data_IF_586274468322
#
_entry.id   IF_586274468322
#
_cell.length_a   1.000
_cell.length_b   1.000
_cell.length_c   1.000
_cell.angle_alpha   90.00
_cell.angle_beta   90.00
_cell.angle_gamma   90.00
#
_symmetry.space_group_name_H-M   'P 1'
#
loop_
_entity.id
_entity.type
_entity.pdbx_description
1 polymer ?
#
# COMPACT_ATOMS: atom_id res chain seq x y z
N UNK A 1 22.42 -32.70 3.64
CA UNK A 1 21.45 -31.16 2.62
C UNK A 1 22.16 -30.38 1.77
N UNK A 2 20.94 -30.20 0.98
CA UNK A 2 21.04 -29.32 -0.30
C UNK A 2 20.78 -28.23 0.41
N UNK A 3 21.66 -26.85 1.05
CA UNK A 3 21.60 -25.54 0.71
C UNK A 3 21.03 -24.93 -0.65
N UNK A 4 20.09 -24.73 -0.60
CA UNK A 4 19.57 -23.60 -1.65
C UNK A 4 19.23 -22.50 -1.79
N UNK A 5 20.12 -21.63 -2.00
CA UNK A 5 20.24 -20.48 -1.82
C UNK A 5 19.00 -20.03 -2.03
N UNK A 6 18.08 -19.98 -1.47
CA UNK A 6 16.54 -19.30 -1.77
C UNK A 6 17.13 -17.58 -2.12
N UNK A 7 16.62 -16.85 -3.03
CA UNK A 7 16.95 -15.61 -3.22
C UNK A 7 15.26 -15.15 -3.13
N UNK A 8 14.64 -14.57 -2.54
CA UNK A 8 13.51 -14.10 -2.04
C UNK A 8 13.11 -13.11 -3.22
N UNK A 9 12.00 -13.60 -4.03
CA UNK A 9 11.38 -12.53 -5.09
C UNK A 9 10.14 -11.86 -4.44
N UNK A 10 9.06 -11.32 -5.45
CA UNK A 10 7.54 -10.62 -5.14
C UNK A 10 6.66 -11.29 -4.50
N UNK A 11 6.78 -12.67 -4.83
CA UNK A 11 5.67 -13.19 -4.14
C UNK A 11 6.27 -13.67 -2.65
N UNK A 12 7.61 -14.16 -2.50
CA UNK A 12 8.23 -14.68 -0.72
C UNK A 12 7.55 -12.94 0.16
N UNK A 13 8.32 -11.93 -0.58
CA UNK A 13 7.51 -10.54 -0.32
C UNK A 13 6.28 -10.17 0.36
N UNK A 14 5.36 -10.04 -0.74
CA UNK A 14 3.97 -10.43 -0.82
C UNK A 14 3.38 -11.26 0.38
N UNK A 15 3.98 -12.40 0.24
CA UNK A 15 3.28 -13.63 1.36
C UNK A 15 3.82 -13.03 2.90
N UNK A 16 4.98 -12.33 3.21
CA UNK A 16 5.45 -11.87 4.60
C UNK A 16 4.44 -10.51 5.01
N UNK A 17 4.11 -9.10 3.80
CA UNK A 17 3.88 -8.55 4.04
C UNK A 17 2.08 -8.87 4.42
N UNK A 18 1.36 -9.68 3.75
CA UNK A 18 0.51 -10.09 4.40
C UNK A 18 0.33 -11.15 5.41
N UNK A 19 1.22 -11.87 5.70
CA UNK A 19 1.27 -12.11 7.07
C UNK A 19 1.56 -10.94 8.29
N UNK A 20 1.90 -9.79 8.34
CA UNK A 20 1.92 -8.79 8.30
C UNK A 20 1.08 -7.86 8.36
N UNK A 21 0.24 -8.16 7.99
CA UNK A 21 -1.08 -7.16 7.97
C UNK A 21 -2.18 -7.90 8.39
N UNK A 22 -1.92 -9.00 8.58
CA UNK A 22 -3.04 -10.19 9.25
C UNK A 22 -2.98 -10.14 11.26
N UNK A 23 -1.61 -10.18 11.45
CA UNK A 23 -1.15 -9.63 12.70
C UNK A 23 -0.68 -8.24 13.16
N UNK A 24 -0.98 -7.53 12.19
CA UNK A 24 -0.58 -6.06 12.72
C UNK A 24 0.40 -5.50 13.09
N UNK A 25 1.47 -6.42 12.27
CA UNK A 25 2.44 -6.43 12.64
C UNK A 25 3.66 -5.12 11.74
N UNK A 26 3.08 -4.01 12.31
CA UNK A 26 3.15 -2.40 11.25
C UNK A 26 4.74 -2.44 11.10
N UNK A 27 5.65 -2.48 12.32
CA UNK A 27 7.15 -2.02 12.25
C UNK A 27 8.19 -3.01 11.23
N UNK A 28 7.21 -4.53 11.05
CA UNK A 28 7.96 -5.44 10.66
C UNK A 28 7.78 -5.42 9.00
N UNK A 29 6.84 -5.20 8.49
CA UNK A 29 5.65 -4.92 7.65
C UNK A 29 6.52 -3.83 7.06
N UNK A 30 6.69 -3.01 7.09
CA UNK A 30 7.63 -1.70 6.58
C UNK A 30 8.86 -2.17 6.54
N UNK A 31 9.74 -2.46 7.43
CA UNK A 31 11.29 -3.22 7.81
C UNK A 31 11.28 -4.41 6.59
N UNK A 32 9.80 -5.17 5.68
CA UNK A 32 10.32 -5.77 5.02
C UNK A 32 9.96 -5.28 3.79
N UNK A 33 9.11 -4.51 3.59
CA UNK A 33 8.83 -3.61 2.44
C UNK A 33 9.80 -2.62 1.61
N UNK A 34 10.80 -2.04 3.28
CA UNK A 34 12.26 -1.24 2.63
C UNK A 34 13.03 -1.94 2.24
N UNK A 35 13.40 -3.26 2.52
CA UNK A 35 13.91 -4.44 2.59
C UNK A 35 14.12 -4.74 1.18
N UNK A 36 12.75 -5.06 0.75
CA UNK A 36 12.55 -5.64 -0.75
C UNK A 36 13.00 -4.55 -1.32
N UNK A 37 13.14 -3.76 -1.63
CA UNK A 37 13.60 -2.19 -2.45
C UNK A 37 15.37 -2.38 -2.53
N UNK A 38 15.70 -2.04 -1.33
CA UNK A 38 17.06 -1.80 -0.77
C UNK A 38 18.11 -2.67 -0.91
N UNK A 39 17.42 -3.78 -0.88
CA UNK A 39 18.61 -4.68 -0.48
C UNK A 39 18.40 -6.42 -1.76
N UNK A 40 17.06 -6.01 -1.61
CA UNK A 40 16.77 -7.23 -2.74
C UNK A 40 16.57 -6.42 -4.31
N UNK A 41 16.78 -5.25 -4.07
CA UNK A 41 16.09 -4.36 -5.59
C UNK A 41 15.04 -4.93 -5.86
N UNK A 42 13.67 -5.34 -5.72
CA UNK A 42 12.64 -5.28 -6.31
C UNK A 42 11.82 -4.20 -6.02
N UNK A 43 10.95 -3.37 -7.59
CA UNK A 43 10.25 -2.49 -7.32
C UNK A 43 8.69 -2.89 -6.86
N UNK A 44 8.28 -2.42 -5.78
CA UNK A 44 6.84 -2.78 -5.11
C UNK A 44 6.23 -3.15 -6.54
N UNK A 45 5.06 -3.94 -6.20
CA UNK A 45 3.98 -3.57 -7.26
C UNK A 45 2.45 -3.82 -7.01
N UNK A 46 1.60 -3.59 -6.98
CA UNK A 46 0.20 -3.03 -6.64
C UNK A 46 -0.25 -3.72 -5.70
N UNK A 47 0.07 -4.95 -5.75
CA UNK A 47 -0.57 -6.08 -4.92
C UNK A 47 0.43 -5.57 -3.27
N UNK A 48 1.47 -5.23 -3.42
CA UNK A 48 2.29 -4.94 -2.58
C UNK A 48 2.25 -3.64 -1.58
N UNK A 49 1.52 -2.77 -2.67
CA UNK A 49 0.99 -1.16 -1.50
C UNK A 49 -0.38 -1.62 -1.45
N UNK A 50 -1.20 -2.57 -2.07
CA UNK A 50 -2.29 -2.74 -1.48
C UNK A 50 -2.47 -3.19 0.18
N UNK A 51 -1.65 -4.24 0.18
CA UNK A 51 -1.12 -5.17 1.32
C UNK A 51 -0.63 -4.30 2.28
N UNK A 52 0.46 -3.25 2.28
CA UNK A 52 0.49 -1.85 3.16
C UNK A 52 -0.43 -0.82 3.52
N UNK A 53 -1.13 -0.86 2.73
CA UNK A 53 -3.05 -0.16 2.95
C UNK A 53 -3.26 -0.46 3.93
N UNK A 54 -3.81 -2.23 4.24
CA UNK A 54 -4.49 -3.12 4.23
C UNK A 54 -3.87 -3.50 5.76
N UNK A 55 -2.26 -3.11 5.89
CA UNK A 55 -1.85 -3.29 6.91
C UNK A 55 -1.96 -2.12 8.15
N UNK A 56 -1.66 -0.91 7.57
CA UNK A 56 -2.04 0.62 8.05
C UNK A 56 -3.08 0.63 8.69
N UNK A 57 -4.40 0.18 7.61
CA UNK A 57 -5.44 0.05 7.44
C UNK A 57 -5.90 -0.25 8.91
N UNK A 58 -6.23 -1.42 9.30
CA UNK A 58 -6.35 -2.66 10.15
C UNK A 58 -5.81 -2.30 11.39
N UNK A 59 -4.78 -1.81 11.31
CA UNK A 59 -3.79 -1.19 12.47
C UNK A 59 -4.03 0.37 13.56
N UNK A 60 -5.05 0.97 12.82
CA UNK A 60 -5.04 2.28 12.94
C UNK A 60 -4.64 3.32 12.68
N UNK A 61 -3.14 3.24 11.72
CA UNK A 61 -2.83 4.16 10.80
C UNK A 61 -3.27 4.89 9.72
N UNK A 62 -4.15 5.38 9.93
CA UNK A 62 -5.40 5.91 8.88
C UNK A 62 -4.56 6.95 7.89
N UNK A 63 -3.71 7.78 8.56
CA UNK A 63 -3.33 8.74 8.18
C UNK A 63 -2.12 8.34 6.94
N UNK A 64 -1.12 7.35 7.33
CA UNK A 64 -0.29 6.81 6.84
C UNK A 64 -0.37 5.99 5.75
N UNK A 65 -1.81 5.22 5.98
CA UNK A 65 -2.85 4.43 4.60
C UNK A 65 -3.12 5.54 3.66
N UNK A 66 -3.34 6.87 3.93
CA UNK A 66 -3.62 7.84 2.58
C UNK A 66 -2.70 8.02 2.15
N UNK A 67 -1.50 8.49 3.21
CA UNK A 67 -0.08 8.70 2.58
C UNK A 67 0.04 7.70 1.60
N UNK A 68 0.26 6.85 1.98
CA UNK A 68 1.14 5.57 0.92
C UNK A 68 -0.13 5.23 -0.27
N UNK A 69 -1.82 5.57 0.11
CA UNK A 69 -2.54 5.61 -1.57
C UNK A 69 -2.12 6.88 -2.50
N UNK A 70 -1.90 7.72 -2.04
CA UNK A 70 -1.35 8.60 -2.50
C UNK A 70 -0.28 8.80 -3.44
N UNK A 71 0.71 8.34 -2.72
CA UNK A 71 2.17 7.79 -3.71
C UNK A 71 1.73 6.40 -4.81
N UNK A 72 1.22 5.64 -4.76
CA UNK A 72 1.03 4.62 -5.46
C UNK A 72 0.55 5.16 -7.30
N UNK A 73 1.03 4.79 -7.76
CA UNK A 73 0.64 5.34 -9.54
C UNK A 73 -0.86 4.76 -10.09
N UNK A 74 -1.26 6.20 -10.73
CA UNK A 74 -2.74 5.77 -11.04
C UNK A 74 -3.51 4.55 -11.74
N UNK A 75 -2.07 4.27 -12.36
CA UNK A 75 -2.67 2.60 -13.16
C UNK A 75 -2.64 1.54 -12.06
N UNK A 76 -2.47 1.88 -10.50
CA UNK A 76 -2.40 0.74 -9.90
C UNK A 76 -3.13 1.33 -8.45
N UNK A 77 -4.52 2.41 -8.73
CA UNK A 77 -4.54 3.02 -7.62
C UNK A 77 -6.06 2.45 -6.94
N UNK A 78 -7.36 2.02 -7.75
CA UNK A 78 -8.32 1.64 -7.23
C UNK A 78 -8.44 0.33 -6.54
N UNK A 79 -7.46 -0.63 -6.34
CA UNK A 79 -7.84 -1.33 -4.82
C UNK A 79 -7.24 -0.84 -3.64
N UNK A 80 -6.20 -0.09 -3.61
CA UNK A 80 -5.55 0.55 -2.33
C UNK A 80 -7.00 1.83 -2.34
N UNK A 81 -7.69 2.06 -2.41
CA UNK A 81 -8.89 3.42 -2.07
C UNK A 81 -9.77 2.68 -1.92
N UNK A 82 -10.17 1.82 -2.27
CA UNK A 82 -11.31 0.53 -1.56
C UNK A 82 -10.57 0.01 -0.51
N UNK A 83 -9.56 -0.45 -0.30
CA UNK A 83 -8.60 -0.89 0.87
C UNK A 83 -8.64 0.33 2.04
N UNK A 84 -8.50 1.48 1.68
CA UNK A 84 -8.49 2.58 2.99
C UNK A 84 -10.18 3.02 3.11
N UNK A 85 -10.90 3.02 2.56
CA UNK A 85 -12.26 3.37 2.68
C UNK A 85 -12.78 2.19 3.91
N UNK A 86 -12.02 1.11 3.37
CA UNK A 86 -12.64 -0.04 4.20
C UNK A 86 -12.22 0.30 5.58
N UNK A 87 -10.85 0.75 5.72
CA UNK A 87 -10.38 0.75 6.82
C UNK A 87 -10.84 2.44 7.61
N UNK A 88 -11.43 3.52 6.95
CA UNK A 88 -11.94 4.44 7.28
C UNK A 88 -12.96 3.83 8.20
N UNK A 89 -14.06 3.32 7.66
CA UNK A 89 -15.56 2.92 8.09
C UNK A 89 -14.97 1.87 9.11
N UNK A 90 -14.08 0.91 9.48
CA UNK A 90 -14.23 0.62 10.51
C UNK A 90 -13.43 1.23 11.65
N UNK A 91 -12.56 2.27 11.84
CA UNK A 91 -11.79 3.03 12.69
C UNK A 91 -13.01 4.55 12.70
N UNK A 92 -13.50 4.80 12.21
CA UNK A 92 -15.08 6.00 12.29
C UNK A 92 -14.49 7.12 11.43
N UNK A 93 -13.25 7.21 10.75
CA UNK A 93 -13.07 8.39 10.08
C UNK A 93 -13.95 8.72 8.88
N UNK A 94 -14.90 9.47 9.18
CA UNK A 94 -15.50 9.82 8.62
C UNK A 94 -14.97 10.86 7.13
N UNK A 95 -14.07 12.11 7.66
CA UNK A 95 -13.43 12.78 6.85
C UNK A 95 -12.26 11.95 5.55
N UNK A 96 -11.83 11.20 6.18
CA UNK A 96 -11.09 10.19 4.81
C UNK A 96 -11.85 9.54 4.48
N UNK A 97 -12.69 8.63 4.89
CA UNK A 97 -13.51 8.22 4.34
C UNK A 97 -14.34 8.71 3.11
N UNK A 98 -15.20 10.05 3.50
CA UNK A 98 -15.34 10.56 2.19
C UNK A 98 -14.55 11.15 1.05
N UNK A 99 -13.08 11.12 1.23
CA UNK A 99 -12.11 11.51 0.16
C UNK A 99 -12.10 10.21 -0.75
N UNK A 100 -11.87 9.20 0.29
CA UNK A 100 -11.65 7.77 -0.15
C UNK A 100 -13.30 7.30 -1.41
N UNK A 101 -14.57 7.82 -0.54
CA UNK A 101 -15.25 7.08 -1.42
C UNK A 101 -15.27 7.98 -2.69
N UNK A 102 -15.06 9.55 -2.54
CA UNK A 102 -15.16 9.96 -4.23
C UNK A 102 -13.83 9.65 -4.60
N UNK A 103 -13.18 9.32 -4.22
CA UNK A 103 -11.69 8.82 -5.37
C UNK A 103 -12.07 7.14 -6.09
N UNK A 104 -12.74 6.36 -5.15
CA UNK A 104 -13.63 5.05 -5.46
C UNK A 104 -14.11 5.35 -6.73
N UNK A 105 -15.09 6.04 -6.44
CA UNK A 105 -16.37 6.82 -7.32
C UNK A 105 -15.83 7.20 -9.12
N UNK A 106 -14.69 8.27 -8.76
CA UNK A 106 -14.48 9.09 -9.58
C UNK A 106 -13.65 7.76 -10.77
N UNK A 107 -13.03 6.61 -10.24
CA UNK A 107 -12.44 5.60 -10.80
C UNK A 107 -13.01 4.44 -11.65
N UNK A 108 -14.09 4.47 -11.32
CA UNK A 108 -15.43 3.47 -11.62
C UNK A 108 -16.37 4.50 -12.80
N UNK A 109 -16.23 5.22 -12.95
CA UNK A 109 -16.94 6.75 -14.00
C UNK A 109 -16.03 6.72 -15.23
N UNK A 110 -15.07 6.14 -15.46
CA UNK A 110 -13.60 6.44 -16.19
C UNK A 110 -14.12 4.46 -17.46
N UNK A 111 -15.09 3.71 -16.75
CA UNK A 111 -15.43 2.24 -17.46
C UNK A 111 -16.74 2.49 -18.72
N UNK A 112 -17.41 3.93 -18.12
CA UNK A 112 -18.74 3.61 -19.33
C UNK A 112 -19.20 4.58 -19.91
N UNK A 113 -17.62 5.29 -20.76
CA UNK A 113 -17.50 6.03 -22.02
C UNK A 113 -17.09 7.20 -21.93
N UNK A 114 -15.50 6.76 -22.47
CA UNK A 114 -14.66 7.92 -22.58
C UNK A 114 -13.15 7.81 -22.81
N UNK A 115 -12.71 7.20 -24.06
CA UNK A 115 -11.66 7.12 -24.93
C UNK A 115 -10.13 7.87 -24.05
N UNK A 116 -9.69 7.83 -23.42
CA UNK A 116 -8.24 8.89 -23.33
C UNK A 116 -7.11 8.23 -22.86
N UNK A 117 -6.41 8.23 -23.88
CA UNK A 117 -5.01 8.06 -24.42
C UNK A 117 -4.09 8.42 -23.36
N UNK A 118 -2.97 7.88 -22.98
CA UNK A 118 -1.70 8.12 -22.53
C UNK A 118 -1.59 8.69 -21.36
N UNK A 119 -0.43 7.65 -19.87
CA UNK A 119 0.77 8.11 -20.04
C UNK A 119 1.77 7.33 -19.66
N UNK A 120 2.52 6.71 -20.17
CA UNK A 120 3.67 6.07 -19.46
C UNK A 120 4.53 7.56 -19.06
N UNK A 121 4.41 7.39 -18.12
CA UNK A 121 5.96 8.04 -17.29
C UNK A 121 6.66 8.06 -16.26
N UNK A 122 7.55 7.21 -16.77
CA UNK A 122 9.22 7.35 -16.06
C UNK A 122 9.20 7.51 -14.39
N UNK A 123 9.96 6.62 -14.08
CA UNK A 123 10.43 5.87 -13.00
C UNK A 123 10.45 7.40 -11.85
N UNK A 124 9.68 6.97 -11.01
CA UNK A 124 10.27 7.53 -9.13
C UNK A 124 10.39 6.28 -8.54
N UNK A 125 11.78 6.66 -8.30
CA UNK A 125 12.45 6.07 -7.23
C UNK A 125 11.82 6.69 -5.45
N UNK A 126 10.56 5.96 -5.22
CA UNK A 126 9.93 6.28 -3.70
C UNK A 126 10.63 6.38 -2.63
N UNK A 127 10.66 7.55 -2.05
CA UNK A 127 11.96 8.15 -0.89
C UNK A 127 11.48 7.09 0.04
N UNK A 128 12.02 5.64 0.82
CA UNK A 128 11.68 5.34 2.01
C UNK A 128 11.87 6.27 3.21
N UNK A 129 10.20 6.82 3.44
CA UNK A 129 10.36 7.52 4.63
C UNK A 129 10.34 6.40 5.82
N UNK A 130 10.60 6.77 6.93
CA UNK A 130 10.99 5.87 8.06
C UNK A 130 9.27 6.18 8.69
N UNK A 131 8.58 5.09 8.75
CA UNK A 131 7.21 4.64 9.37
C UNK A 131 7.27 4.61 10.78
N UNK A 132 8.14 4.95 11.29
CA UNK A 132 8.69 4.90 12.48
C UNK A 132 8.71 5.55 13.70
N UNK A 133 7.95 6.94 13.71
CA UNK A 133 7.49 8.01 14.99
C UNK A 133 6.91 8.19 14.60
N UNK A 134 5.58 7.87 15.10
CA UNK A 134 4.66 8.72 15.65
C UNK A 134 3.66 8.04 16.90
N UNK A 135 3.48 8.38 18.07
CA UNK A 135 3.14 8.17 19.30
C UNK A 135 3.16 6.72 20.28
N UNK A 136 4.01 7.38 20.86
CA UNK A 136 4.13 6.74 22.06
C UNK A 136 3.18 7.87 22.61
N UNK A 137 1.83 7.92 23.85
CA UNK A 137 1.06 8.27 23.83
C UNK A 137 -0.52 7.81 23.85
N UNK A 138 -0.65 7.09 24.62
CA UNK A 138 -2.42 7.46 25.39
C UNK A 138 -2.22 5.94 26.68
#
# INVERSE_FOLDING_TARGET
>A
MIERKFVPDHATFLSLLIACAHRGLVDEGCKYFESMQRDWKLVPRSEHYSCMVDLFGRSGFINQAHELTNEIPSDRRTTAWETLLNACKVHGNLELGEVAARKVLQDDQLDDGGMNVGRCGDDQIVHARTWGEERDGM
#
